data_IF_793162055003
#
_entry.id   IF_793162055003
#
_cell.length_a   1.000
_cell.length_b   1.000
_cell.length_c   1.000
_cell.angle_alpha   90.00
_cell.angle_beta   90.00
_cell.angle_gamma   90.00
#
_symmetry.space_group_name_H-M   'P 1'
#
loop_
_entity.id
_entity.type
_entity.pdbx_description
1 polymer ?
#
# COMPACT_ATOMS: atom_id res chain seq x y z
N UNK A 1 31.96 -21.15 1.24
CA UNK A 1 31.87 -19.66 1.21
C UNK A 1 31.28 -19.47 -0.42
N UNK A 2 32.13 -19.22 -1.00
CA UNK A 2 32.08 -19.05 -2.73
C UNK A 2 30.41 -19.62 -3.08
N UNK A 3 30.47 -21.15 -2.73
CA UNK A 3 29.41 -21.55 -3.32
C UNK A 3 27.79 -21.65 -2.13
N UNK A 4 28.50 -20.66 -0.94
CA UNK A 4 27.08 -20.40 -0.22
C UNK A 4 26.72 -19.18 -0.73
N UNK A 5 27.91 -18.28 -1.57
CA UNK A 5 27.37 -16.95 -1.84
C UNK A 5 27.62 -15.77 -0.47
N UNK A 6 28.04 -16.28 -0.17
CA UNK A 6 28.54 -15.12 1.27
C UNK A 6 29.96 -14.39 1.18
N UNK A 7 29.74 -13.49 0.54
CA UNK A 7 31.21 -12.62 0.00
C UNK A 7 31.92 -12.20 1.35
N UNK A 8 31.02 -11.25 2.02
CA UNK A 8 31.04 -10.52 3.18
C UNK A 8 32.28 -11.53 3.90
N UNK A 9 31.73 -12.72 4.52
CA UNK A 9 32.52 -14.03 5.21
C UNK A 9 33.93 -14.13 4.43
N UNK A 10 33.34 -14.58 3.04
CA UNK A 10 34.93 -14.88 2.31
C UNK A 10 35.78 -13.72 1.92
N UNK A 11 35.39 -12.33 2.06
CA UNK A 11 36.50 -11.36 1.88
C UNK A 11 36.94 -11.40 3.92
N UNK A 12 36.28 -11.76 4.53
CA UNK A 12 37.10 -11.48 5.80
C UNK A 12 38.21 -12.62 6.27
N UNK A 13 37.67 -14.06 5.48
CA UNK A 13 38.70 -15.33 5.71
C UNK A 13 39.90 -14.75 4.65
N UNK A 14 39.36 -14.33 3.52
CA UNK A 14 40.92 -14.38 2.53
C UNK A 14 42.02 -12.99 3.02
N UNK A 15 41.48 -12.01 3.52
CA UNK A 15 42.50 -11.23 4.31
C UNK A 15 43.19 -11.62 5.68
N UNK A 16 42.54 -12.21 6.48
CA UNK A 16 42.78 -13.04 7.34
C UNK A 16 44.34 -14.21 6.97
N UNK A 17 43.68 -14.75 6.02
CA UNK A 17 44.51 -16.17 5.54
C UNK A 17 45.85 -15.09 4.57
N UNK A 18 45.47 -13.71 4.17
CA UNK A 18 46.84 -12.77 3.99
C UNK A 18 47.67 -12.32 4.82
N UNK A 19 47.04 -12.30 6.21
CA UNK A 19 48.02 -12.48 7.62
C UNK A 19 48.50 -12.75 7.86
N UNK A 20 48.16 -14.62 8.01
CA UNK A 20 48.71 -15.52 8.37
C UNK A 20 49.56 -16.48 7.41
N UNK A 21 49.51 -16.05 6.47
CA UNK A 21 50.00 -17.32 5.09
C UNK A 21 50.85 -16.53 4.30
N UNK A 22 51.95 -16.15 4.20
CA UNK A 22 52.60 -15.71 3.25
C UNK A 22 52.93 -16.12 1.93
N UNK A 23 52.79 -17.19 1.60
CA UNK A 23 52.98 -17.83 0.53
C UNK A 23 51.22 -18.59 0.13
N UNK A 24 50.53 -18.11 0.43
CA UNK A 24 49.06 -18.17 -0.01
C UNK A 24 48.42 -17.20 -1.22
N UNK A 25 48.37 -17.49 -2.25
CA UNK A 25 47.67 -16.83 -3.33
C UNK A 25 46.58 -16.33 -3.56
N UNK A 26 45.71 -15.45 -2.98
CA UNK A 26 44.41 -15.14 -2.87
C UNK A 26 43.72 -14.63 -4.12
N UNK A 27 44.75 -14.43 -5.40
CA UNK A 27 44.46 -13.49 -5.81
C UNK A 27 43.30 -13.56 -7.07
N UNK A 28 42.90 -15.28 -6.94
CA UNK A 28 42.23 -15.59 -7.71
C UNK A 28 40.99 -15.68 -7.28
N UNK A 29 40.42 -15.74 -6.19
CA UNK A 29 39.32 -16.07 -4.79
C UNK A 29 39.02 -14.06 -5.24
N UNK A 30 39.88 -13.48 -4.49
CA UNK A 30 39.83 -11.77 -4.71
C UNK A 30 39.29 -11.51 -5.85
N UNK A 31 39.47 -12.01 -6.91
CA UNK A 31 39.18 -11.38 -8.34
C UNK A 31 37.69 -11.80 -8.32
N UNK A 32 37.45 -12.94 -8.54
CA UNK A 32 36.04 -13.75 -8.12
C UNK A 32 34.66 -13.09 -7.25
N UNK A 33 35.38 -12.90 -5.95
CA UNK A 33 34.48 -12.34 -5.17
C UNK A 33 34.30 -10.40 -5.68
N UNK A 34 35.29 -9.89 -6.15
CA UNK A 34 35.04 -8.65 -6.61
C UNK A 34 34.02 -8.60 -7.66
N UNK A 35 34.33 -9.15 -8.44
CA UNK A 35 33.47 -9.60 -9.85
C UNK A 35 31.47 -9.51 -9.40
N UNK A 36 31.80 -10.51 -8.34
CA UNK A 36 30.58 -10.84 -8.06
C UNK A 36 29.96 -9.27 -7.21
N UNK A 37 30.62 -9.02 -5.78
CA UNK A 37 30.27 -8.18 -5.27
C UNK A 37 30.03 -6.85 -6.43
N UNK A 38 30.40 -6.25 -7.52
CA UNK A 38 30.37 -5.35 -8.31
C UNK A 38 29.36 -5.78 -9.02
N UNK A 39 29.21 -7.13 -10.03
CA UNK A 39 27.80 -7.00 -10.40
C UNK A 39 26.58 -7.13 -9.31
N UNK A 40 26.39 -7.82 -8.64
CA UNK A 40 25.08 -7.53 -7.72
C UNK A 40 24.60 -5.84 -7.40
N UNK A 41 26.34 -5.00 -6.76
CA UNK A 41 25.55 -3.52 -6.92
C UNK A 41 25.34 -2.83 -7.98
N UNK A 42 25.80 -3.54 -9.39
CA UNK A 42 25.59 -3.08 -10.72
C UNK A 42 24.10 -2.71 -10.63
N UNK A 43 23.67 -4.57 -10.37
CA UNK A 43 22.13 -4.44 -10.77
C UNK A 43 21.23 -4.04 -9.71
N UNK A 44 21.54 -3.75 -8.38
CA UNK A 44 21.12 -2.99 -7.01
C UNK A 44 21.12 -1.56 -7.58
N UNK A 45 21.66 -0.88 -8.38
CA UNK A 45 21.75 0.36 -8.38
C UNK A 45 20.69 1.00 -9.83
N UNK A 46 20.60 -0.37 -10.64
CA UNK A 46 19.99 -0.43 -11.67
C UNK A 46 18.29 -0.86 -11.43
N UNK A 47 18.44 -0.83 -10.19
CA UNK A 47 16.77 -1.79 -9.90
C UNK A 47 16.27 0.29 -8.88
N UNK A 48 17.50 0.71 -7.92
CA UNK A 48 17.37 1.86 -7.65
C UNK A 48 16.69 2.58 -9.20
N UNK A 49 17.29 3.10 -10.12
CA UNK A 49 16.46 3.80 -11.29
C UNK A 49 15.67 3.23 -11.71
N UNK A 50 15.07 1.87 -11.65
CA UNK A 50 14.24 1.08 -11.98
C UNK A 50 12.64 1.65 -11.35
N UNK A 51 13.35 1.58 -10.17
CA UNK A 51 12.17 1.77 -8.83
C UNK A 51 11.49 3.91 -8.90
N UNK A 52 13.22 4.32 -9.07
CA UNK A 52 12.83 5.85 -9.20
C UNK A 52 11.68 6.36 -10.73
N UNK A 53 12.32 5.65 -11.95
CA UNK A 53 10.95 5.71 -12.90
C UNK A 53 10.07 4.92 -12.57
N UNK A 54 9.22 4.30 -11.73
CA UNK A 54 8.61 3.56 -11.44
C UNK A 54 8.13 2.11 -12.48
N UNK A 55 9.02 1.76 -13.19
CA UNK A 55 9.62 0.25 -13.51
C UNK A 55 9.66 -0.58 -13.19
N UNK A 56 8.21 -1.11 -12.69
CA UNK A 56 8.37 -2.41 -11.84
C UNK A 56 8.87 -3.76 -12.32
N UNK A 57 8.58 -4.02 -13.31
CA UNK A 57 9.14 -5.08 -14.31
C UNK A 57 10.23 -5.37 -14.10
N UNK A 58 11.16 -3.84 -14.37
CA UNK A 58 12.89 -4.00 -14.67
C UNK A 58 13.10 -4.14 -13.62
N UNK A 59 12.28 -3.46 -11.83
CA UNK A 59 13.04 -3.52 -11.09
C UNK A 59 12.95 -5.03 -10.21
N UNK A 60 12.14 -5.91 -10.38
CA UNK A 60 12.05 -7.28 -10.71
C UNK A 60 13.10 -7.97 -10.65
N UNK A 61 12.99 -7.81 -12.40
CA UNK A 61 14.37 -8.12 -12.96
C UNK A 61 15.89 -8.28 -11.98
N UNK A 62 15.97 -6.91 -11.72
CA UNK A 62 17.33 -6.31 -10.92
C UNK A 62 17.56 -6.95 -9.73
N UNK A 63 16.32 -7.08 -9.08
CA UNK A 63 16.43 -7.78 -8.05
C UNK A 63 16.53 -9.38 -7.97
N UNK A 64 16.16 -9.88 -8.95
CA UNK A 64 16.36 -11.26 -9.29
C UNK A 64 17.87 -11.49 -9.63
N UNK A 65 18.40 -10.74 -10.12
CA UNK A 65 19.90 -11.00 -10.54
C UNK A 65 20.80 -10.48 -9.25
N UNK A 66 20.43 -9.98 -8.71
CA UNK A 66 21.23 -9.14 -7.76
C UNK A 66 20.96 -10.41 -6.42
N UNK A 67 19.81 -11.13 -6.32
CA UNK A 67 20.17 -11.94 -5.19
C UNK A 67 20.54 -13.26 -5.95
N UNK A 68 20.60 -13.44 -7.14
CA UNK A 68 21.01 -14.75 -7.64
C UNK A 68 22.50 -14.83 -7.46
N UNK A 69 22.89 -13.67 -7.97
CA UNK A 69 24.63 -13.56 -7.47
C UNK A 69 25.27 -13.10 -6.16
N UNK A 70 24.38 -12.05 -5.21
CA UNK A 70 24.53 -12.33 -3.56
C UNK A 70 23.58 -12.08 -3.22
N UNK A 71 22.85 -13.49 -2.25
CA UNK A 71 21.79 -13.20 -1.45
C UNK A 71 21.40 -12.52 -0.71
N UNK A 72 22.52 -12.22 0.38
CA UNK A 72 23.02 -11.43 1.46
C UNK A 72 23.50 -9.88 1.18
N UNK A 73 23.82 -9.45 -0.07
CA UNK A 73 24.30 -8.18 -0.12
C UNK A 73 23.59 -7.03 0.82
N UNK A 74 23.83 -6.36 1.77
CA UNK A 74 23.14 -5.67 2.57
C UNK A 74 22.58 -4.16 1.98
N UNK A 75 23.07 -3.46 0.64
CA UNK A 75 22.45 -3.15 -0.42
C UNK A 75 20.74 -3.42 -0.75
N UNK A 76 20.57 -4.75 -0.82
CA UNK A 76 19.27 -5.56 -1.11
C UNK A 76 18.05 -4.82 -0.37
N UNK A 77 17.86 -5.32 1.06
CA UNK A 77 16.86 -5.06 1.78
C UNK A 77 16.43 -3.59 2.02
N UNK A 78 16.82 -2.78 1.72
CA UNK A 78 16.64 -1.14 1.24
C UNK A 78 15.27 -1.65 0.33
N UNK A 79 16.14 -2.03 -0.88
CA UNK A 79 15.70 -2.10 -2.45
C UNK A 79 14.56 -2.70 -2.57
N UNK A 80 14.40 -3.73 -1.52
CA UNK A 80 13.51 -5.34 -1.43
C UNK A 80 12.30 -4.05 -0.64
N UNK A 81 12.66 -3.57 0.62
CA UNK A 81 11.74 -3.04 0.89
C UNK A 81 10.78 -1.63 0.85
N UNK A 82 11.60 -1.08 -0.47
CA UNK A 82 10.89 -0.06 -1.36
C UNK A 82 10.28 -0.45 -2.42
N UNK A 83 10.53 -1.23 -3.10
CA UNK A 83 9.58 -2.50 -3.94
C UNK A 83 8.20 -2.90 -3.33
N UNK A 84 8.37 -3.10 -2.02
CA UNK A 84 7.08 -3.92 -1.56
C UNK A 84 6.45 -2.67 -0.96
N UNK A 85 7.05 -1.40 -0.61
CA UNK A 85 6.16 -0.35 -0.23
C UNK A 85 5.24 0.73 -1.74
N UNK A 86 6.07 0.08 -2.53
CA UNK A 86 5.63 1.11 -3.46
C UNK A 86 4.71 0.14 -4.62
N UNK A 87 4.32 -1.33 -4.26
CA UNK A 87 3.42 -2.09 -4.85
C UNK A 87 2.35 -1.73 -3.28
N UNK A 88 2.41 -1.56 -2.32
CA UNK A 88 1.61 -1.41 -1.19
C UNK A 88 0.70 -0.14 -1.96
N UNK A 89 1.64 0.82 -1.86
CA UNK A 89 0.48 2.27 -2.57
C UNK A 89 -0.12 2.08 -3.56
N UNK A 90 0.60 1.20 -4.58
CA UNK A 90 -0.39 0.64 -6.26
C UNK A 90 -1.44 0.26 -5.69
N UNK A 91 -1.66 -0.67 -4.67
CA UNK A 91 -3.18 -1.61 -4.56
C UNK A 91 -3.89 -0.53 -3.96
N UNK A 92 -3.63 0.41 -2.94
CA UNK A 92 -4.16 1.12 -2.13
C UNK A 92 -4.79 2.21 -3.47
N UNK A 93 -4.02 2.71 -4.08
CA UNK A 93 -4.82 3.64 -5.29
C UNK A 93 -5.60 3.07 -5.98
N UNK A 94 -5.36 1.38 -6.57
CA UNK A 94 -6.34 0.64 -7.23
C UNK A 94 -7.55 0.94 -6.17
N UNK A 95 -7.30 0.29 -5.11
CA UNK A 95 -8.63 -0.05 -4.17
C UNK A 95 -9.58 1.55 -4.08
N UNK A 96 -8.49 2.64 -3.84
CA UNK A 96 -9.29 3.47 -4.12
C UNK A 96 -10.53 4.05 -5.09
N UNK A 97 -10.01 4.01 -6.71
CA UNK A 97 -10.33 4.21 -7.47
C UNK A 97 -11.65 2.96 -7.39
N UNK A 98 -11.45 1.76 -7.41
CA UNK A 98 -12.58 0.86 -6.98
C UNK A 98 -13.67 1.36 -5.91
N UNK A 99 -13.29 1.93 -4.87
CA UNK A 99 -14.42 2.36 -4.20
C UNK A 99 -15.00 3.61 -4.20
N UNK A 100 -14.72 4.46 -4.85
CA UNK A 100 -14.85 5.76 -5.72
C UNK A 100 -15.97 5.23 -7.03
N UNK A 101 -14.83 4.60 -7.78
CA UNK A 101 -16.21 4.15 -9.11
C UNK A 101 -17.43 3.21 -8.57
N UNK A 102 -17.45 2.69 -7.48
CA UNK A 102 -18.71 1.76 -6.75
C UNK A 102 -19.73 2.80 -5.64
N UNK A 103 -19.04 3.66 -5.31
CA UNK A 103 -19.43 4.89 -4.69
C UNK A 103 -20.06 4.37 -3.19
N UNK A 104 -18.37 3.60 -2.78
CA UNK A 104 -18.60 2.86 -1.63
C UNK A 104 -17.57 3.78 -0.37
N UNK A 105 -18.33 4.89 -0.40
CA UNK A 105 -18.26 5.99 0.97
C UNK A 105 -17.54 5.75 1.86
N UNK A 106 -18.04 4.77 2.90
CA UNK A 106 -17.83 4.17 4.06
C UNK A 106 -16.55 3.30 3.71
N UNK A 107 -15.77 2.80 3.07
CA UNK A 107 -14.90 2.29 2.83
C UNK A 107 -13.51 3.40 2.56
N UNK A 108 -14.12 4.14 1.46
CA UNK A 108 -13.00 5.72 1.50
C UNK A 108 -12.98 5.97 3.07
N UNK A 109 -13.75 6.31 3.38
CA UNK A 109 -13.60 7.10 4.93
C UNK A 109 -13.03 6.10 6.13
N UNK A 110 -13.35 4.57 6.10
CA UNK A 110 -12.98 3.78 6.88
C UNK A 110 -10.76 3.68 6.65
N UNK A 111 -10.66 3.91 5.71
CA UNK A 111 -9.21 3.81 5.10
C UNK A 111 -8.68 5.38 4.73
N UNK A 112 -9.45 6.43 5.07
CA UNK A 112 -9.19 8.15 4.71
C UNK A 112 -7.83 8.51 5.17
N UNK A 113 -7.47 7.88 5.97
CA UNK A 113 -5.35 7.82 6.33
C UNK A 113 -4.62 7.90 5.74
N UNK A 114 -4.79 6.12 4.82
CA UNK A 114 -4.03 5.83 3.99
C UNK A 114 -4.51 6.58 2.21
N UNK A 115 -5.57 6.89 2.48
CA UNK A 115 -6.00 7.86 0.73
C UNK A 115 -5.26 8.70 0.64
N UNK A 116 -5.22 9.54 1.72
CA UNK A 116 -5.24 11.20 2.10
C UNK A 116 -3.75 11.30 1.33
N UNK A 117 -2.86 10.10 2.40
CA UNK A 117 -1.18 10.14 1.44
C UNK A 117 -1.35 9.96 0.20
N UNK A 118 -2.02 8.73 -0.65
CA UNK A 118 -1.52 7.97 -1.94
C UNK A 118 -2.72 9.59 -2.70
N UNK A 119 -3.25 10.36 -2.42
CA UNK A 119 -4.13 11.18 -3.59
C UNK A 119 -3.18 12.82 -3.17
N UNK A 120 -2.13 13.01 -2.36
CA UNK A 120 -2.06 14.72 -1.98
C UNK A 120 -1.27 15.22 -3.19
N UNK A 121 -0.68 14.39 -4.26
CA UNK A 121 0.00 15.23 -5.19
C UNK A 121 -0.81 14.72 -6.49
N UNK A 122 -1.77 14.46 -6.73
CA UNK A 122 -3.31 14.56 -7.62
C UNK A 122 -4.01 14.94 -7.60
N UNK A 123 -4.06 16.22 -8.03
CA UNK A 123 -5.29 17.52 -7.48
C UNK A 123 -7.04 16.59 -7.79
N UNK A 124 -6.80 16.09 -8.96
CA UNK A 124 -8.12 15.54 -9.55
C UNK A 124 -8.53 14.35 -8.74
N UNK A 125 -7.65 13.21 -7.53
CA UNK A 125 -7.93 12.62 -7.00
C UNK A 125 -8.27 13.42 -6.07
N UNK A 126 -7.95 13.87 -5.32
CA UNK A 126 -7.82 15.03 -4.22
C UNK A 126 -9.27 15.15 -4.33
N UNK A 127 -9.47 15.84 -5.01
CA UNK A 127 -11.02 16.42 -5.15
C UNK A 127 -11.90 15.89 -5.53
N UNK A 128 -11.47 14.03 -5.76
CA UNK A 128 -12.75 12.79 -5.80
C UNK A 128 -13.11 12.26 -4.41
N UNK A 129 -12.02 12.35 -3.47
CA UNK A 129 -11.43 11.73 -2.31
C UNK A 129 -12.04 12.67 -1.12
N UNK A 130 -11.99 14.28 -1.43
CA UNK A 130 -13.12 15.02 -0.64
C UNK A 130 -14.25 15.15 -0.74
N UNK A 131 -14.88 15.15 -2.00
CA UNK A 131 -16.46 15.05 -2.32
C UNK A 131 -16.70 13.77 -1.89
N UNK A 132 -15.84 12.29 -1.90
CA UNK A 132 -16.74 10.93 -1.63
C UNK A 132 -16.61 11.04 0.41
N UNK A 133 -15.71 11.74 0.95
CA UNK A 133 -15.81 12.04 2.50
C UNK A 133 -16.68 13.21 2.86
N UNK A 134 -16.93 14.54 1.79
CA UNK A 134 -18.65 15.06 1.83
C UNK A 134 -19.55 14.34 1.89
N UNK A 135 -19.73 13.06 1.07
CA UNK A 135 -20.67 12.03 0.85
C UNK A 135 -21.39 11.28 2.34
N UNK A 136 -19.90 11.01 2.58
CA UNK A 136 -20.17 9.93 4.29
C UNK A 136 -20.44 10.61 4.90
N UNK A 137 -19.97 11.92 5.21
CA UNK A 137 -20.39 13.02 6.28
C UNK A 137 -21.80 13.39 6.24
N UNK A 138 -22.81 13.23 4.36
CA UNK A 138 -24.24 13.41 4.64
C UNK A 138 -24.67 11.62 5.42
N UNK A 139 -24.02 11.04 5.23
CA UNK A 139 -24.75 9.96 5.65
C UNK A 139 -24.55 9.73 7.55
N UNK A 140 -23.24 9.89 7.75
CA UNK A 140 -23.39 10.04 9.06
C UNK A 140 -24.25 11.25 10.06
N UNK A 141 -24.21 12.05 9.10
CA UNK A 141 -25.50 12.97 9.87
C UNK A 141 -26.72 12.43 9.65
N UNK A 142 -27.12 12.07 8.65
CA UNK A 142 -28.92 11.36 8.43
C UNK A 142 -28.67 10.10 9.75
N UNK A 143 -27.68 9.57 9.84
CA UNK A 143 -27.74 8.60 11.03
C UNK A 143 -27.81 8.69 12.06
N UNK A 144 -26.88 9.74 12.42
CA UNK A 144 -26.61 10.51 14.10
C UNK A 144 -28.09 11.17 13.89
N UNK A 145 -29.06 11.85 12.71
CA UNK A 145 -30.27 12.53 13.66
C UNK A 145 -31.59 11.49 13.67
N UNK A 146 -31.07 10.29 12.86
CA UNK A 146 -32.19 9.28 12.93
C UNK A 146 -31.94 8.85 14.29
N UNK A 147 -30.89 8.08 14.92
CA UNK A 147 -30.41 7.76 16.17
C UNK A 147 -31.05 8.66 17.29
N UNK A 148 -30.53 10.04 17.00
CA UNK A 148 -31.21 10.90 17.99
C UNK A 148 -32.93 11.13 18.28
N UNK A 149 -33.89 10.58 16.53
CA UNK A 149 -34.68 10.63 17.02
C UNK A 149 -35.46 9.51 17.60
N UNK A 150 -34.61 8.25 17.23
CA UNK A 150 -34.94 7.20 18.51
C UNK A 150 -35.04 7.26 19.48
N UNK A 151 -33.73 7.52 20.28
CA UNK A 151 -33.46 7.50 21.22
C UNK A 151 -34.68 8.36 22.56
N UNK A 152 -35.41 9.57 21.33
CA UNK A 152 -36.50 10.15 22.00
C UNK A 152 -38.11 9.68 21.68
N UNK A 153 -37.75 8.20 21.07
CA UNK A 153 -39.14 7.46 20.88
C UNK A 153 -39.73 7.62 19.70
N UNK A 154 -39.23 8.87 18.71
CA UNK A 154 -39.82 9.01 17.51
C UNK A 154 -39.78 8.50 16.60
N UNK A 155 -39.84 6.97 16.42
CA UNK A 155 -39.26 6.34 15.47
C UNK A 155 -39.99 6.82 13.98
N UNK A 156 -40.75 7.12 13.51
CA UNK A 156 -41.71 7.72 12.73
C UNK A 156 -40.42 9.24 12.11
N UNK A 157 -40.30 9.73 12.54
CA UNK A 157 -38.92 11.07 12.77
C UNK A 157 -37.41 10.46 11.92
N UNK A 158 -37.03 9.21 13.07
CA UNK A 158 -36.32 8.73 12.23
C UNK A 158 -36.60 8.20 11.42
N UNK A 159 -37.18 7.39 10.88
CA UNK A 159 -37.88 6.92 9.60
C UNK A 159 -37.75 7.90 8.51
N UNK A 160 -38.62 9.13 8.73
CA UNK A 160 -38.26 10.12 7.63
C UNK A 160 -37.10 10.98 7.79
N UNK A 161 -36.36 10.89 8.17
CA UNK A 161 -35.14 11.63 8.19
C UNK A 161 -34.18 10.58 7.16
N UNK A 162 -34.03 9.25 6.93
CA UNK A 162 -33.78 8.80 5.88
C UNK A 162 -34.25 8.52 4.85
N UNK A 163 -36.24 8.59 5.04
CA UNK A 163 -36.59 8.86 3.60
C UNK A 163 -36.28 10.10 2.90
N UNK A 164 -35.66 11.22 3.30
CA UNK A 164 -35.57 12.19 3.08
C UNK A 164 -34.62 12.17 2.08
N UNK A 165 -33.65 12.01 2.92
CA UNK A 165 -32.24 11.08 2.39
C UNK A 165 -32.72 10.05 1.25
N UNK A 166 -32.95 9.42 0.82
CA UNK A 166 -33.25 8.46 -0.15
C UNK A 166 -34.09 9.08 -0.65
N UNK A 167 -34.71 9.98 -0.88
CA UNK A 167 -36.02 10.35 -2.13
C UNK A 167 -34.73 11.47 -2.67
N UNK A 168 -33.82 12.32 -2.13
CA UNK A 168 -32.92 13.25 -2.31
C UNK A 168 -31.49 12.71 -2.91
N UNK A 169 -31.34 11.40 -2.67
CA UNK A 169 -29.37 10.84 -3.17
C UNK A 169 -29.91 9.28 -2.58
N UNK A 170 -30.71 8.72 -3.74
CA UNK A 170 -30.86 7.27 -3.69
C UNK A 170 -29.03 6.58 -4.04
N UNK A 171 -28.38 7.27 -4.76
CA UNK A 171 -26.25 6.95 -4.94
C UNK A 171 -26.02 6.84 -3.30
N UNK A 172 -26.25 7.45 -2.29
CA UNK A 172 -25.99 6.53 -0.99
C UNK A 172 -26.01 5.39 -0.53
N UNK A 173 -27.21 4.99 -0.79
CA UNK A 173 -27.43 3.86 -0.23
C UNK A 173 -27.00 2.58 -1.60
N UNK A 174 -26.24 2.81 -2.59
CA UNK A 174 -26.31 1.49 -2.71
C UNK A 174 -25.18 0.67 -1.69
N UNK A 175 -24.23 1.28 -1.90
CA UNK A 175 -22.59 0.10 -1.01
C UNK A 175 -22.89 0.57 0.08
N UNK A 176 -23.84 1.23 0.81
CA UNK A 176 -23.32 1.79 2.22
C UNK A 176 -24.52 0.69 3.02
N UNK A 177 -24.05 -0.73 3.62
CA UNK A 177 -24.75 -1.39 4.06
C UNK A 177 -25.66 -1.43 5.59
N UNK A 178 -24.87 -0.20 6.31
CA UNK A 178 -25.40 -0.25 8.00
C UNK A 178 -26.77 1.31 7.27
N UNK A 179 -26.31 1.54 6.48
CA UNK A 179 -27.68 2.95 5.89
C UNK A 179 -28.99 2.08 5.73
N UNK A 180 -28.44 1.35 4.41
CA UNK A 180 -29.81 0.18 4.38
C UNK A 180 -30.39 -0.50 5.79
N UNK A 181 -29.52 -1.20 6.02
CA UNK A 181 -30.07 -1.89 7.13
C UNK A 181 -30.98 -0.98 8.20
N UNK A 182 -30.41 -0.09 8.67
CA UNK A 182 -31.05 1.09 9.66
C UNK A 182 -32.23 1.41 8.74
N UNK A 183 -32.56 1.73 7.27
CA UNK A 183 -33.64 2.27 6.99
C UNK A 183 -34.54 1.28 6.85
N UNK A 184 -34.61 0.38 6.24
CA UNK A 184 -35.11 -1.02 6.67
C UNK A 184 -36.16 -1.22 7.81
N UNK A 185 -34.99 -1.65 9.02
CA UNK A 185 -35.49 -1.72 10.12
C UNK A 185 -36.10 -0.32 10.88
N UNK A 186 -35.81 0.86 10.09
CA UNK A 186 -37.04 1.92 11.08
C UNK A 186 -38.49 1.73 10.31
N UNK A 187 -38.33 1.38 8.61
CA UNK A 187 -39.44 1.11 7.98
C UNK A 187 -40.63 0.27 7.99
N UNK A 188 -39.63 -0.76 8.89
CA UNK A 188 -40.53 -2.24 9.36
C UNK A 188 -40.95 -1.63 10.79
N UNK A 189 -40.83 -0.83 11.76
CA UNK A 189 -40.74 -0.26 12.62
C UNK A 189 -41.95 0.60 12.69
N UNK A 190 -41.79 1.73 11.50
CA UNK A 190 -42.78 2.52 11.19
C UNK A 190 -44.18 2.39 10.32
N UNK A 191 -44.49 0.94 9.97
CA UNK A 191 -45.41 0.02 9.66
C UNK A 191 -46.70 -0.18 10.27
#
# INVERSE_FOLDING_TARGET
LMNGKDYEEALSLVENLKKTSRDFSTGRAESAISAAVFASDAYISQGQEALARGDRAKLEECLKSAIEIWPKNPPLLPLRNAMMAAGQQSHALEDFKRFHKNKNYRRIFDNQHEFAVLVKDDPELQKQFVEDLGKMAVIERALGAARQREAMQDVYGAWEELQQLRSRDQELFINDQELNARYLDLTTKAS
#
